data_IF_747868913766
#
_entry.id   IF_747868913766
#
_cell.length_a   1.000
_cell.length_b   1.000
_cell.length_c   1.000
_cell.angle_alpha   90.00
_cell.angle_beta   90.00
_cell.angle_gamma   90.00
#
_symmetry.space_group_name_H-M   'P 1'
#
loop_
_entity.id
_entity.type
_entity.pdbx_description
1 polymer ?
#
# COMPACT_ATOMS: atom_id res chain seq x y z
N UNK A 1 -40.02 26.43 52.02
CA UNK A 1 -41.06 26.52 50.84
C UNK A 1 -40.42 26.56 49.49
N UNK A 2 -40.18 25.99 48.46
CA UNK A 2 -40.75 24.57 48.19
C UNK A 2 -39.89 24.00 47.52
N UNK A 3 -39.58 21.95 47.23
CA UNK A 3 -38.82 21.67 46.34
C UNK A 3 -39.86 21.32 45.17
N UNK A 4 -39.19 20.83 44.06
CA UNK A 4 -40.15 20.54 42.94
C UNK A 4 -39.27 19.71 41.85
N UNK A 5 -38.77 18.97 42.24
CA UNK A 5 -37.89 17.83 40.68
C UNK A 5 -38.79 17.06 40.50
N UNK A 6 -39.38 16.81 39.07
CA UNK A 6 -40.14 15.85 38.27
C UNK A 6 -40.09 16.75 36.68
N UNK A 7 -39.88 15.96 35.49
CA UNK A 7 -39.41 14.15 35.51
C UNK A 7 -39.54 14.31 33.77
N UNK A 8 -38.54 13.54 33.35
CA UNK A 8 -38.03 12.96 32.31
C UNK A 8 -39.11 11.84 31.89
N UNK A 9 -40.02 12.03 30.56
CA UNK A 9 -41.16 11.07 30.42
C UNK A 9 -40.84 10.09 29.68
N UNK A 10 -40.29 8.76 29.88
CA UNK A 10 -40.25 7.95 28.60
C UNK A 10 -41.59 7.68 28.50
N UNK A 11 -41.65 7.27 26.60
CA UNK A 11 -43.03 6.70 26.24
C UNK A 11 -42.49 5.35 25.69
N UNK A 12 -42.88 4.45 26.47
CA UNK A 12 -42.62 3.47 26.19
C UNK A 12 -44.13 2.90 25.16
N UNK A 13 -43.98 2.27 24.41
CA UNK A 13 -44.65 1.30 23.60
C UNK A 13 -44.10 0.36 23.37
N UNK A 14 -44.78 -0.90 23.54
CA UNK A 14 -44.36 -2.27 23.33
C UNK A 14 -45.49 -3.65 22.63
N UNK A 15 -44.66 -4.49 22.14
CA UNK A 15 -46.24 -5.47 21.96
C UNK A 15 -46.62 -5.44 20.21
N UNK A 16 -46.84 -6.05 19.49
CA UNK A 16 -46.63 -7.57 18.85
C UNK A 16 -47.21 -7.67 17.84
N UNK A 17 -46.86 -8.33 17.01
CA UNK A 17 -46.16 -9.95 16.43
C UNK A 17 -45.74 -10.32 15.63
N UNK A 18 -44.32 -10.95 14.84
CA UNK A 18 -44.41 -11.96 13.75
C UNK A 18 -44.35 -11.88 12.57
N UNK A 19 -43.50 -12.49 11.74
CA UNK A 19 -43.11 -12.96 10.49
C UNK A 19 -42.30 -11.94 9.39
N UNK A 20 -41.19 -12.21 9.36
CA UNK A 20 -40.66 -11.73 8.16
C UNK A 20 -39.03 -12.24 8.45
N UNK A 21 -38.27 -13.24 7.72
CA UNK A 21 -37.17 -13.77 7.43
C UNK A 21 -36.55 -12.84 5.79
N UNK A 22 -35.12 -12.99 6.38
CA UNK A 22 -34.02 -12.71 5.53
C UNK A 22 -33.98 -10.79 5.11
N UNK A 23 -32.74 -10.29 5.33
CA UNK A 23 -32.16 -9.33 4.87
C UNK A 23 -31.97 -9.98 3.35
N UNK A 24 -31.94 -8.54 1.97
CA UNK A 24 -31.55 -8.69 0.92
C UNK A 24 -30.59 -7.57 0.86
N UNK A 25 -29.44 -7.92 0.53
CA UNK A 25 -28.45 -8.00 -0.22
C UNK A 25 -28.18 -6.89 -0.86
N UNK A 26 -26.62 -6.54 -0.68
CA UNK A 26 -25.75 -5.34 -1.23
C UNK A 26 -24.88 -5.38 -1.24
N UNK A 27 -23.92 -6.06 -1.02
CA UNK A 27 -22.29 -6.53 -0.94
C UNK A 27 -22.11 -6.93 -2.68
N UNK A 28 -21.10 -6.37 -3.19
CA UNK A 28 -20.61 -6.48 -4.40
C UNK A 28 -19.15 -7.67 -4.24
N UNK A 29 -19.61 -8.99 -4.24
CA UNK A 29 -18.50 -9.65 -4.02
C UNK A 29 -17.95 -9.71 -5.51
N UNK A 30 -17.02 -9.59 -5.45
CA UNK A 30 -15.95 -10.36 -6.53
C UNK A 30 -15.94 -11.80 -6.53
N UNK A 31 -16.74 -12.40 -6.91
CA UNK A 31 -16.82 -13.61 -7.35
C UNK A 31 -15.73 -14.07 -8.24
N UNK A 32 -14.43 -14.56 -7.91
CA UNK A 32 -13.90 -15.49 -9.03
C UNK A 32 -14.11 -16.69 -9.31
N UNK A 33 -14.29 -16.43 -10.72
CA UNK A 33 -14.62 -17.38 -11.63
C UNK A 33 -14.40 -18.85 -11.58
N UNK A 34 -15.36 -19.62 -10.73
CA UNK A 34 -15.10 -21.18 -10.66
C UNK A 34 -14.69 -21.48 -12.11
N UNK A 35 -13.74 -22.26 -12.86
CA UNK A 35 -13.58 -22.73 -14.23
C UNK A 35 -14.40 -23.80 -14.56
N UNK A 36 -15.21 -23.54 -15.36
CA UNK A 36 -16.06 -24.55 -15.85
C UNK A 36 -15.88 -25.66 -16.41
N UNK A 37 -14.54 -26.34 -15.74
CA UNK A 37 -14.19 -27.94 -16.13
C UNK A 37 -13.72 -28.01 -14.93
N UNK A 38 -13.81 -27.84 -13.75
CA UNK A 38 -13.88 -28.63 -12.68
C UNK A 38 -14.66 -29.92 -13.12
N UNK A 39 -13.59 -31.50 -12.61
CA UNK A 39 -14.41 -32.32 -12.49
C UNK A 39 -14.10 -33.22 -11.30
N UNK A 40 -15.04 -33.64 -10.41
CA UNK A 40 -14.50 -34.46 -9.41
C UNK A 40 -13.43 -35.59 -9.07
N UNK A 41 -12.59 -35.65 -8.56
CA UNK A 41 -11.51 -36.25 -8.54
C UNK A 41 -12.11 -37.47 -7.61
N UNK A 42 -12.71 -38.92 -7.92
CA UNK A 42 -13.36 -39.45 -7.38
C UNK A 42 -12.45 -40.38 -5.87
N UNK A 43 -11.06 -39.91 -6.47
CA UNK A 43 -9.66 -40.44 -5.76
C UNK A 43 -9.07 -39.35 -4.85
N UNK A 44 -9.53 -37.88 -4.35
CA UNK A 44 -9.13 -37.22 -3.60
C UNK A 44 -7.93 -37.30 -3.88
N UNK A 45 -7.16 -37.05 -5.13
CA UNK A 45 -5.90 -37.08 -5.50
C UNK A 45 -5.06 -35.80 -5.06
N UNK A 46 -4.24 -35.72 -3.45
CA UNK A 46 -3.74 -34.24 -3.23
C UNK A 46 -2.70 -33.69 -4.11
N UNK A 47 -2.97 -32.94 -5.20
CA UNK A 47 -2.17 -32.37 -6.39
C UNK A 47 -1.77 -31.88 -5.59
N UNK A 48 -0.22 -31.98 -5.66
CA UNK A 48 1.47 -31.06 -4.86
C UNK A 48 1.37 -29.96 -5.13
N UNK A 49 0.75 -29.17 -4.67
CA UNK A 49 1.13 -27.59 -4.73
C UNK A 49 2.89 -27.37 -4.34
N UNK A 50 3.62 -27.70 -5.67
CA UNK A 50 4.94 -27.32 -5.89
C UNK A 50 5.00 -26.18 -5.48
N UNK A 51 5.08 -25.14 -4.62
CA UNK A 51 5.32 -23.90 -4.26
C UNK A 51 6.70 -23.87 -5.39
N UNK A 52 7.00 -22.72 -5.95
CA UNK A 52 8.19 -22.50 -6.47
C UNK A 52 9.49 -22.61 -5.54
N UNK A 53 10.31 -23.32 -5.37
CA UNK A 53 11.47 -23.62 -4.35
C UNK A 53 11.85 -22.47 -4.62
N UNK A 54 11.51 -21.35 -3.12
CA UNK A 54 12.28 -19.90 -2.82
C UNK A 54 13.75 -19.92 -4.03
N UNK A 55 14.26 -19.58 -4.76
CA UNK A 55 14.89 -19.20 -5.36
C UNK A 55 16.17 -18.12 -4.06
N UNK A 56 17.31 -18.42 -3.58
CA UNK A 56 18.37 -18.21 -2.55
C UNK A 56 17.81 -16.81 -2.58
N UNK A 57 16.74 -16.19 -1.55
CA UNK A 57 17.00 -14.67 -1.25
C UNK A 57 18.18 -13.78 -1.08
N UNK A 58 18.76 -13.43 -1.78
CA UNK A 58 20.41 -12.60 -1.74
C UNK A 58 20.39 -11.63 -0.42
N UNK A 59 21.11 -12.24 0.63
CA UNK A 59 21.62 -11.49 2.17
C UNK A 59 21.44 -9.92 1.43
N UNK A 60 20.73 -9.27 2.38
CA UNK A 60 20.39 -7.95 2.28
C UNK A 60 22.22 -7.13 1.97
N UNK A 61 22.78 -6.27 1.42
CA UNK A 61 24.01 -5.76 1.31
C UNK A 61 23.72 -4.34 1.49
N UNK A 62 24.66 -3.31 2.19
CA UNK A 62 24.87 -2.09 2.70
C UNK A 62 25.37 -1.44 0.75
N UNK A 63 25.01 -0.44 0.66
CA UNK A 63 24.97 0.22 -0.70
C UNK A 63 25.25 1.58 -0.50
N UNK A 64 26.61 2.56 -0.90
CA UNK A 64 26.59 3.88 -0.81
C UNK A 64 26.05 4.70 -0.93
N UNK A 65 24.92 4.51 -2.43
CA UNK A 65 24.15 4.95 -3.36
C UNK A 65 23.07 4.27 -3.68
N UNK A 66 21.33 5.20 -4.17
CA UNK A 66 20.82 4.06 -4.84
C UNK A 66 21.12 3.81 -6.40
N UNK A 67 20.99 2.44 -6.52
CA UNK A 67 21.20 2.59 -8.10
C UNK A 67 20.39 3.22 -9.15
N UNK A 68 20.98 3.32 -10.09
CA UNK A 68 20.84 4.56 -11.83
C UNK A 68 19.69 3.85 -11.80
N UNK A 69 18.86 2.43 -11.96
CA UNK A 69 18.12 1.92 -12.38
C UNK A 69 16.57 2.40 -11.56
N UNK A 70 16.79 3.06 -10.15
CA UNK A 70 15.82 3.51 -9.41
C UNK A 70 15.68 5.20 -9.46
N UNK A 71 16.79 5.80 -10.21
CA UNK A 71 17.18 7.00 -10.12
C UNK A 71 16.12 7.77 -10.98
N UNK A 72 15.71 9.09 -10.84
CA UNK A 72 14.27 9.46 -12.21
C UNK A 72 13.44 10.44 -11.67
N UNK A 73 12.25 10.46 -12.56
CA UNK A 73 11.10 10.69 -11.85
C UNK A 73 9.90 9.46 -12.48
N UNK A 74 9.19 9.03 -11.27
CA UNK A 74 8.23 8.25 -11.26
C UNK A 74 6.36 9.25 -10.69
N UNK A 75 5.66 9.19 -11.74
CA UNK A 75 4.12 9.37 -11.21
C UNK A 75 3.43 8.43 -10.84
N UNK A 76 2.36 8.67 -10.16
CA UNK A 76 1.02 7.68 -9.84
C UNK A 76 0.43 7.95 -10.89
N UNK A 77 0.23 8.66 -11.08
CA UNK A 77 -0.82 9.31 -12.62
C UNK A 77 -0.18 9.62 -13.79
N UNK A 78 -0.32 9.71 -15.29
CA UNK A 78 0.14 10.40 -16.47
C UNK A 78 0.41 12.27 -15.78
N UNK A 79 -0.49 12.48 -15.56
CA UNK A 79 -0.35 14.53 -15.09
C UNK A 79 1.08 14.52 -14.28
N UNK A 80 1.09 13.67 -13.36
CA UNK A 80 2.55 13.62 -12.61
C UNK A 80 3.66 13.81 -13.53
N UNK A 81 3.75 13.27 -14.63
CA UNK A 81 4.88 12.98 -15.26
C UNK A 81 5.10 14.24 -16.28
N UNK A 82 3.79 15.20 -16.47
CA UNK A 82 4.17 16.57 -17.05
C UNK A 82 4.85 17.66 -16.47
N UNK A 83 5.95 18.05 -17.27
CA UNK A 83 7.16 19.17 -16.94
C UNK A 83 5.57 20.04 -16.21
N UNK A 84 6.86 20.95 -15.53
CA UNK A 84 5.94 22.39 -15.17
C UNK A 84 4.56 22.36 -14.34
N UNK A 85 4.17 21.29 -14.18
CA UNK A 85 2.84 21.14 -13.29
C UNK A 85 2.85 21.62 -11.79
N UNK A 86 2.14 22.45 -11.09
CA UNK A 86 2.23 22.68 -9.81
C UNK A 86 1.39 21.93 -9.18
N UNK A 87 0.91 21.26 -9.59
CA UNK A 87 -0.40 20.56 -8.84
C UNK A 87 0.12 18.80 -8.90
N UNK A 88 1.24 18.36 -9.38
CA UNK A 88 2.19 16.71 -9.60
C UNK A 88 2.35 16.52 -8.26
N UNK A 89 1.03 16.02 -7.81
CA UNK A 89 1.30 15.94 -6.33
C UNK A 89 1.29 14.06 -5.97
N UNK A 90 1.40 13.16 -6.95
CA UNK A 90 2.01 12.21 -6.76
C UNK A 90 3.28 11.63 -7.67
N UNK A 91 4.30 12.72 -8.20
CA UNK A 91 5.26 13.32 -8.33
C UNK A 91 6.21 12.41 -7.32
N UNK A 92 7.08 11.29 -7.53
CA UNK A 92 8.52 11.58 -6.57
C UNK A 92 9.47 11.77 -7.54
N UNK A 93 10.60 12.29 -6.99
CA UNK A 93 11.96 12.21 -7.90
C UNK A 93 13.12 11.26 -6.72
N UNK A 94 14.01 10.60 -7.53
CA UNK A 94 15.10 9.77 -6.91
C UNK A 94 16.57 10.17 -7.16
N UNK A 95 16.64 10.50 -6.57
CA UNK A 95 18.43 11.10 -6.70
C UNK A 95 19.47 10.02 -6.15
N UNK A 96 20.63 10.07 -6.08
CA UNK A 96 21.75 8.79 -5.66
C UNK A 96 21.21 8.57 -3.93
N UNK A 97 20.76 9.76 -3.30
CA UNK A 97 20.84 10.14 -1.72
C UNK A 97 19.41 10.69 -1.50
N UNK A 98 18.39 11.05 -2.27
CA UNK A 98 17.24 11.50 -1.39
C UNK A 98 16.17 11.26 -2.41
N UNK A 99 14.82 10.91 -1.83
CA UNK A 99 13.29 10.68 -2.28
C UNK A 99 13.16 12.23 -1.84
N UNK A 100 12.57 12.94 -3.01
CA UNK A 100 11.98 14.30 -3.26
C UNK A 100 10.31 14.36 -3.60
N UNK A 101 9.14 14.42 -2.71
CA UNK A 101 7.88 14.32 -3.23
C UNK A 101 7.16 16.09 -3.16
N UNK A 102 6.27 16.19 -3.14
CA UNK A 102 5.50 17.51 -3.60
C UNK A 102 5.88 17.70 -2.06
N UNK A 103 5.14 17.65 -0.72
CA UNK A 103 5.15 18.42 0.17
C UNK A 103 6.67 18.39 1.44
N UNK A 104 7.45 16.76 0.96
CA UNK A 104 8.67 16.43 1.67
C UNK A 104 9.57 16.11 0.66
N UNK A 105 10.78 15.90 1.69
CA UNK A 105 11.69 15.26 1.37
C UNK A 105 12.54 13.93 2.06
N UNK A 106 12.60 12.98 1.92
CA UNK A 106 13.48 11.97 2.70
C UNK A 106 14.92 11.73 2.19
N UNK A 107 15.66 12.27 3.00
CA UNK A 107 17.62 12.34 2.45
C UNK A 107 17.68 10.24 3.44
N UNK A 108 18.90 9.81 2.55
CA UNK A 108 18.80 8.29 2.71
C UNK A 108 19.90 8.41 4.16
N UNK A 109 19.83 7.73 5.09
CA UNK A 109 20.60 7.80 6.18
C UNK A 109 21.27 6.08 6.17
N UNK A 110 20.48 5.18 5.30
CA UNK A 110 20.96 3.78 5.10
C UNK A 110 20.21 3.23 3.92
N UNK A 111 21.68 2.57 2.80
CA UNK A 111 20.46 1.81 1.73
C UNK A 111 20.96 0.25 1.93
N UNK A 112 20.18 -0.69 1.53
CA UNK A 112 20.85 -1.87 1.65
C UNK A 112 19.65 -2.43 0.03
N UNK A 113 20.60 -3.33 -0.67
CA UNK A 113 20.21 -4.17 -1.76
C UNK A 113 19.67 -5.14 -1.31
N UNK A 114 18.55 -5.52 -1.76
CA UNK A 114 17.97 -6.89 -1.44
C UNK A 114 17.13 -8.03 -2.54
N UNK A 115 17.82 -7.54 -3.57
CA UNK A 115 17.95 -8.10 -4.75
C UNK A 115 18.99 -7.66 -6.22
N UNK A 116 18.26 -7.82 -7.52
CA UNK A 116 18.65 -7.04 -8.31
C UNK A 116 18.06 -5.95 -8.77
N UNK A 117 16.66 -5.98 -8.19
CA UNK A 117 15.38 -5.37 -8.93
C UNK A 117 14.93 -4.77 -7.27
N UNK A 118 15.54 -4.97 -5.74
CA UNK A 118 15.07 -4.04 -5.12
C UNK A 118 16.02 -3.42 -3.66
N UNK A 119 15.97 -2.61 -3.33
CA UNK A 119 16.29 -1.87 -2.57
C UNK A 119 15.20 -1.68 -0.96
N UNK A 120 16.02 -1.75 0.22
CA UNK A 120 15.56 -0.63 1.26
C UNK A 120 15.89 0.32 1.87
N UNK A 121 15.45 1.34 1.98
CA UNK A 121 16.39 2.52 2.99
C UNK A 121 15.50 2.92 3.85
N UNK A 122 16.45 3.01 5.17
CA UNK A 122 16.11 4.24 5.62
C UNK A 122 15.96 5.97 5.78
N UNK A 123 15.08 6.70 5.79
CA UNK A 123 15.31 7.70 5.32
C UNK A 123 14.55 8.79 6.61
N UNK A 124 15.66 9.89 6.60
CA UNK A 124 15.35 11.02 7.69
C UNK A 124 14.25 12.11 6.18
N UNK A 125 13.21 12.02 7.25
CA UNK A 125 12.38 13.15 6.32
C UNK A 125 12.55 14.41 7.04
N UNK A 126 11.98 15.59 6.07
CA UNK A 126 11.50 17.05 6.48
C UNK A 126 10.55 17.66 5.45
N UNK A 127 9.46 17.71 6.18
CA UNK A 127 8.22 18.63 5.39
C UNK A 127 7.36 19.26 6.48
N UNK A 128 6.37 20.44 5.94
CA UNK A 128 5.50 20.81 6.21
C UNK A 128 6.02 21.57 8.26
N UNK A 129 7.32 21.35 8.29
CA UNK A 129 7.74 21.81 9.23
C UNK A 129 7.93 21.23 10.57
N UNK A 130 7.66 20.14 10.30
CA UNK A 130 7.86 18.02 10.83
C UNK A 130 9.32 18.08 10.41
N UNK A 131 9.84 17.05 11.08
CA UNK A 131 10.95 15.71 10.75
C UNK A 131 10.89 14.74 11.01
N UNK A 132 10.79 13.35 10.86
CA UNK A 132 10.11 12.16 11.07
C UNK A 132 11.32 11.03 10.31
N UNK A 133 11.58 9.70 10.80
CA UNK A 133 12.16 9.13 9.81
C UNK A 133 11.05 7.60 9.49
N UNK A 134 11.61 6.99 8.16
CA UNK A 134 10.50 6.29 7.76
C UNK A 134 11.31 5.04 6.84
N UNK A 135 11.18 3.75 6.93
CA UNK A 135 12.05 2.64 5.96
C UNK A 135 11.06 2.39 4.97
N UNK A 136 11.39 2.54 3.93
CA UNK A 136 10.95 2.43 2.57
C UNK A 136 11.35 1.32 2.08
N UNK A 137 10.99 0.10 1.33
CA UNK A 137 11.32 -0.51 0.20
C UNK A 137 10.88 -0.13 -0.76
N UNK A 138 12.11 -0.03 -1.95
CA UNK A 138 11.64 0.25 -3.29
C UNK A 138 12.16 -1.20 -4.18
N UNK A 139 10.89 -1.78 -5.07
CA UNK A 139 10.84 -2.73 -6.05
C UNK A 139 10.71 -2.09 -7.44
N UNK A 140 11.53 -2.49 -8.15
CA UNK A 140 11.39 -2.04 -9.92
C UNK A 140 10.59 -3.10 -10.19
N UNK A 141 9.52 -3.39 -11.22
CA UNK A 141 8.72 -3.85 -12.05
C UNK A 141 8.81 -3.74 -13.39
N UNK A 142 8.64 -4.40 -14.30
CA UNK A 142 8.23 -4.39 -15.37
C UNK A 142 9.45 -3.78 -16.56
N UNK A 143 10.80 -4.15 -16.03
CA UNK A 143 12.07 -3.76 -16.32
C UNK A 143 12.57 -2.74 -16.16
N UNK A 144 11.73 -2.18 -15.14
CA UNK A 144 11.81 -0.62 -14.31
C UNK A 144 11.24 0.05 -14.82
N UNK A 145 10.56 -0.28 -15.88
CA UNK A 145 9.42 0.89 -16.10
C UNK A 145 8.33 1.22 -14.75
N UNK A 146 7.83 0.23 -14.03
CA UNK A 146 7.17 0.08 -12.93
C UNK A 146 8.20 0.18 -11.67
N UNK A 147 7.63 1.16 -10.88
CA UNK A 147 8.36 1.34 -9.50
C UNK A 147 7.18 0.97 -8.31
N UNK A 148 7.59 0.07 -7.35
CA UNK A 148 6.74 -0.17 -5.73
C UNK A 148 7.73 0.35 -4.98
N UNK A 149 6.94 1.34 -4.23
CA UNK A 149 7.30 1.79 -2.95
C UNK A 149 6.44 0.90 -1.51
N UNK A 150 7.22 0.70 -0.85
CA UNK A 150 6.27 -0.14 0.42
C UNK A 150 6.71 0.54 1.99
N UNK A 151 6.30 0.63 2.62
CA UNK A 151 6.39 1.34 4.11
C UNK A 151 5.38 1.04 5.14
N UNK A 152 5.44 1.11 6.16
CA UNK A 152 4.92 0.77 7.48
C UNK A 152 4.15 1.42 7.51
N UNK A 153 2.25 1.28 7.67
CA UNK A 153 1.47 2.28 8.07
C UNK A 153 1.58 2.43 9.23
N UNK A 154 0.93 3.84 9.67
CA UNK A 154 1.26 4.13 11.14
C UNK A 154 -0.26 4.15 11.69
N UNK A 155 -0.43 4.00 12.99
CA UNK A 155 -0.22 3.26 13.58
C UNK A 155 0.64 2.05 13.82
N UNK A 156 0.03 1.29 12.90
CA UNK A 156 0.15 -0.52 13.04
C UNK A 156 -0.22 -0.85 11.62
N UNK A 157 0.16 -1.95 10.99
CA UNK A 157 -0.40 -2.93 9.76
C UNK A 157 -1.96 -2.89 9.18
N UNK A 158 -1.89 -2.55 8.00
CA UNK A 158 -0.76 -3.38 7.02
C UNK A 158 0.15 -2.54 6.22
N UNK A 159 1.24 -2.82 5.84
CA UNK A 159 2.27 -1.96 4.75
C UNK A 159 1.46 -1.18 3.57
N UNK A 160 1.75 0.25 3.63
CA UNK A 160 1.09 1.15 2.35
C UNK A 160 2.09 0.68 1.08
N UNK A 161 1.52 0.55 0.50
CA UNK A 161 2.14 -0.12 -0.84
C UNK A 161 1.46 1.25 -2.02
N UNK A 162 2.78 1.87 -2.60
CA UNK A 162 2.35 3.02 -3.61
C UNK A 162 3.17 2.03 -5.07
N UNK A 163 2.22 2.29 -5.82
CA UNK A 163 2.66 1.88 -7.41
C UNK A 163 3.19 3.29 -8.14
N UNK A 164 4.17 3.35 -9.10
CA UNK A 164 4.43 4.33 -9.81
C UNK A 164 4.66 3.75 -10.73
N UNK A 165 4.55 4.86 -11.88
CA UNK A 165 5.01 4.53 -13.92
C UNK A 165 6.75 5.20 -13.71
N UNK A 166 8.08 5.19 -14.42
CA UNK A 166 8.59 5.78 -14.77
C UNK A 166 8.48 6.88 -15.81
N UNK A 167 8.58 7.80 -15.61
CA UNK A 167 8.07 9.30 -16.16
C UNK A 167 9.18 9.29 -17.52
N UNK A 168 8.93 9.78 -18.96
CA UNK A 168 9.88 10.28 -19.57
C UNK A 168 10.29 10.87 -19.26
N UNK A 169 11.86 10.88 -19.96
CA UNK A 169 13.24 11.75 -19.77
C UNK A 169 12.72 13.10 -20.78
#
# INVERSE_FOLDING_TARGET
>A
MCIATLALLLAACGSSEEAGNNSSSGEGQVVEQTPANLQDDPNNSVVPLTSPAAEPTASPSPIASLPAAFRGRWGMVPNDCVPDRDDAKGLMTVSADTLGFYESRGRVTQAELLGPAAVRLDLAFTGEGQEWTRRTTLTLLDDGRTLIAETPADPEPPMRSLRYSRCPA
#
